data_IF_000146994542
#
_entry.id   IF_000146994542
#
_cell.length_a   1.000
_cell.length_b   1.000
_cell.length_c   1.000
_cell.angle_alpha   90.00
_cell.angle_beta   90.00
_cell.angle_gamma   90.00
#
_symmetry.space_group_name_H-M   'P 1'
#
loop_
_entity.id
_entity.type
_entity.pdbx_description
1 polymer ?
#
# COMPACT_ATOMS: atom_id res chain seq x y z
N UNK A 1 -38.59 3.67 2.58
CA UNK A 1 -36.90 3.72 2.54
C UNK A 1 -36.22 3.83 1.47
N UNK A 2 -35.95 5.16 0.41
CA UNK A 2 -35.22 5.31 -0.35
C UNK A 2 -33.49 4.50 -0.34
N UNK A 3 -33.52 3.16 -1.46
CA UNK A 3 -31.78 2.83 -1.25
C UNK A 3 -30.90 3.59 -1.25
N UNK A 4 -30.38 4.22 -0.46
CA UNK A 4 -29.21 4.88 -0.41
C UNK A 4 -28.23 4.06 -0.99
N UNK A 5 -28.04 5.17 -1.95
CA UNK A 5 -26.76 4.76 -3.37
C UNK A 5 -25.49 4.68 -2.94
N UNK A 6 -25.12 3.82 -2.28
CA UNK A 6 -23.98 3.59 -1.75
C UNK A 6 -22.59 4.40 -2.75
N UNK A 7 -22.02 5.59 -2.66
CA UNK A 7 -21.01 6.39 -3.42
C UNK A 7 -20.27 5.66 -3.54
N UNK A 8 -19.48 5.19 -4.64
CA UNK A 8 -18.71 4.11 -4.79
C UNK A 8 -17.51 4.99 -4.18
N UNK A 9 -16.56 4.34 -3.42
CA UNK A 9 -15.35 5.05 -2.84
C UNK A 9 -14.51 5.49 -3.72
N UNK A 10 -13.85 6.69 -3.48
CA UNK A 10 -13.07 7.09 -3.93
C UNK A 10 -11.34 6.65 -4.13
N UNK A 11 -11.12 6.79 -5.43
CA UNK A 11 -9.67 6.12 -5.57
C UNK A 11 -8.97 6.86 -4.62
N UNK A 12 -7.78 6.12 -4.46
CA UNK A 12 -7.08 6.00 -3.17
C UNK A 12 -5.46 6.42 -3.67
N UNK A 13 -4.90 7.21 -3.45
CA UNK A 13 -3.63 7.04 -3.45
C UNK A 13 -2.67 7.15 -2.18
N UNK A 14 -1.82 6.21 -1.92
CA UNK A 14 -1.61 5.58 -0.70
C UNK A 14 0.26 5.91 -1.19
N UNK A 15 0.42 6.15 0.16
CA UNK A 15 2.33 6.57 -0.13
C UNK A 15 2.65 6.02 1.65
N UNK A 16 3.17 4.76 1.73
CA UNK A 16 4.31 4.02 2.62
C UNK A 16 5.15 4.48 2.48
N UNK A 17 6.02 4.98 3.52
CA UNK A 17 7.52 5.49 4.08
C UNK A 17 8.18 4.33 4.97
N UNK A 18 9.04 3.63 4.43
CA UNK A 18 9.39 2.34 5.52
C UNK A 18 10.71 3.37 6.10
N UNK A 19 11.38 2.94 7.54
CA UNK A 19 12.46 2.79 7.71
C UNK A 19 13.05 1.71 7.69
N UNK A 20 14.34 1.93 7.44
CA UNK A 20 15.23 0.42 6.84
C UNK A 20 16.53 0.87 7.96
N UNK A 21 16.87 1.75 9.42
CA UNK A 21 17.76 2.01 9.73
C UNK A 21 17.80 0.43 10.52
N UNK A 22 19.14 0.72 11.17
CA UNK A 22 19.46 -0.72 11.97
C UNK A 22 18.48 -1.15 12.76
N UNK A 23 17.67 -0.39 13.56
CA UNK A 23 16.93 -0.22 14.45
C UNK A 23 15.65 -1.25 14.32
N UNK A 24 15.44 -1.02 12.87
CA UNK A 24 14.13 -2.19 12.41
C UNK A 24 14.11 -3.25 12.17
N UNK A 25 16.08 -3.97 11.75
CA UNK A 25 16.37 -5.25 11.68
C UNK A 25 15.53 -6.17 12.72
N UNK A 26 15.48 -7.53 12.32
CA UNK A 26 15.08 -9.02 12.54
C UNK A 26 13.30 -8.87 12.07
N UNK A 27 12.32 -8.31 13.35
CA UNK A 27 11.19 -8.99 13.69
C UNK A 27 10.40 -7.58 12.81
N UNK A 28 10.92 -6.40 12.89
CA UNK A 28 10.50 -5.41 13.06
C UNK A 28 10.08 -5.20 11.57
N UNK A 29 11.07 -5.18 10.51
CA UNK A 29 11.28 -5.23 9.00
C UNK A 29 10.01 -6.45 8.34
N UNK A 30 10.46 -7.25 9.04
CA UNK A 30 9.56 -8.54 8.56
C UNK A 30 8.10 -8.21 9.05
N UNK A 31 7.33 -7.48 9.98
CA UNK A 31 6.57 -7.58 10.52
C UNK A 31 5.75 -6.10 9.15
N UNK A 32 6.28 -5.10 9.31
CA UNK A 32 6.52 -3.84 8.30
C UNK A 32 5.90 -4.29 6.77
N UNK A 33 7.09 -5.46 6.27
CA UNK A 33 6.70 -6.04 4.66
C UNK A 33 5.22 -6.84 4.83
N UNK A 34 5.19 -7.68 5.86
CA UNK A 34 3.48 -8.39 5.56
C UNK A 34 2.80 -7.16 6.00
N UNK A 35 2.69 -5.93 6.48
CA UNK A 35 1.51 -5.29 6.77
C UNK A 35 1.64 -4.48 5.51
N UNK A 36 2.81 -4.82 4.88
CA UNK A 36 2.71 -3.44 3.39
C UNK A 36 2.10 -4.69 2.54
N UNK A 37 2.28 -5.70 2.53
CA UNK A 37 1.36 -6.59 1.45
C UNK A 37 0.16 -6.98 1.58
N UNK A 38 -0.59 -6.58 3.39
CA UNK A 38 -2.15 -7.02 3.44
C UNK A 38 -2.37 -5.60 2.84
N UNK A 39 -2.00 -3.86 2.96
CA UNK A 39 -2.12 -2.94 2.37
C UNK A 39 -2.79 -3.01 0.86
N UNK A 40 -0.99 -3.67 0.25
CA UNK A 40 -1.63 -3.89 -1.48
C UNK A 40 -2.70 -4.44 -1.39
N UNK A 41 -3.04 -6.05 -0.81
CA UNK A 41 -4.24 -6.48 -1.33
C UNK A 41 -5.64 -6.52 -0.98
N UNK A 42 -5.73 -4.85 -0.38
CA UNK A 42 -6.73 -4.38 -0.17
C UNK A 42 -7.14 -2.62 -1.02
N UNK A 43 -5.89 -2.78 -2.42
CA UNK A 43 -5.56 -1.57 -3.00
C UNK A 43 -6.57 -2.17 -3.76
N UNK A 44 -7.90 -1.12 -4.58
CA UNK A 44 -8.79 -1.73 -6.09
C UNK A 44 -7.65 -0.95 -7.27
N UNK A 45 -7.71 -1.51 -8.47
CA UNK A 45 -7.27 -1.19 -9.64
C UNK A 45 -6.97 0.48 -10.11
N UNK A 46 -7.82 1.13 -9.54
CA UNK A 46 -7.60 2.38 -9.60
C UNK A 46 -6.93 3.47 -8.71
N UNK A 47 -6.31 2.57 -7.55
CA UNK A 47 -6.04 3.50 -6.59
C UNK A 47 -4.19 3.27 -7.00
N UNK A 48 -3.57 4.12 -5.98
CA UNK A 48 -2.21 4.20 -6.74
C UNK A 48 -1.20 3.72 -5.11
N UNK A 49 -0.12 2.75 -5.28
CA UNK A 49 0.81 3.34 -4.55
C UNK A 49 2.61 3.24 -5.05
N UNK A 50 2.88 4.54 -3.77
CA UNK A 50 4.66 4.59 -3.79
C UNK A 50 4.62 4.11 -2.55
N UNK A 51 6.06 3.24 -2.53
CA UNK A 51 6.41 2.73 -1.10
C UNK A 51 7.93 3.47 -1.00
N UNK A 52 8.26 4.60 -0.36
CA UNK A 52 9.39 4.68 0.13
C UNK A 52 10.02 4.67 0.63
N UNK A 53 11.55 4.03 0.64
CA UNK A 53 12.19 2.93 1.61
C UNK A 53 13.33 4.09 1.94
N UNK A 54 13.66 3.90 3.38
CA UNK A 54 14.43 5.05 3.93
C UNK A 54 15.94 4.87 4.41
N UNK A 55 16.86 4.89 4.01
CA UNK A 55 18.06 4.71 4.69
C UNK A 55 19.06 5.34 4.11
N UNK A 56 20.15 5.25 4.11
CA UNK A 56 21.50 6.37 3.73
C UNK A 56 20.76 6.70 1.61
N UNK A 57 19.94 6.26 1.15
CA UNK A 57 19.42 6.35 0.46
C UNK A 57 18.34 6.35 -0.11
N UNK A 58 17.41 6.90 -0.84
CA UNK A 58 15.85 6.92 -1.33
C UNK A 58 15.50 5.87 -2.12
N UNK A 59 14.70 4.85 -2.12
CA UNK A 59 14.25 4.27 -3.13
C UNK A 59 12.49 4.16 -3.26
N UNK A 60 12.28 4.78 -4.70
CA UNK A 60 10.88 4.67 -4.94
C UNK A 60 10.32 4.12 -5.67
N UNK A 61 9.01 3.09 -4.98
CA UNK A 61 8.20 2.07 -6.36
C UNK A 61 6.85 2.67 -6.12
N UNK A 62 6.83 2.64 -7.45
CA UNK A 62 5.59 3.50 -7.70
C UNK A 62 4.63 2.13 -8.55
N UNK A 63 3.30 2.02 -7.96
CA UNK A 63 3.36 0.62 -8.71
C UNK A 63 1.13 0.82 -8.67
N UNK A 64 0.31 0.30 -9.68
CA UNK A 64 -0.80 0.11 -9.58
C UNK A 64 -0.92 -1.34 -9.87
N UNK A 65 -2.03 -1.47 -8.87
CA UNK A 65 -2.33 -3.09 -8.49
C UNK A 65 -3.10 -3.99 -10.10
N UNK A 66 -2.37 -4.75 -10.53
CA UNK A 66 -3.18 -5.11 -11.73
C UNK A 66 -4.28 -5.62 -11.55
N UNK A 67 -5.46 -4.79 -13.39
CA UNK A 67 -6.60 -5.32 -12.81
C UNK A 67 -6.78 -6.65 -12.64
N UNK A 68 -7.08 -7.56 -11.93
CA UNK A 68 -7.44 -9.04 -11.29
C UNK A 68 -8.91 -8.93 -11.96
N UNK A 69 -9.32 -9.62 -12.58
CA UNK A 69 -11.32 -9.53 -12.77
C UNK A 69 -11.26 -10.54 -11.52
N UNK A 70 -11.80 -9.92 -10.24
CA UNK A 70 -13.06 -11.22 -9.37
C UNK A 70 -14.15 -11.64 -10.45
N UNK A 71 -14.17 -12.71 -10.77
CA UNK A 71 -15.52 -13.57 -11.23
C UNK A 71 -16.13 -13.62 -9.89
#
# INVERSE_FOLDING_TARGET
PRPEHQKPRPDLNLNLVIDRSGSMEGAKIALTRKAAALAVRYLQPRDFLSINIFDDRVEVKISRPALTPHH
#
